data_IF_270799005476
#
_entry.id   IF_270799005476
#
_cell.length_a   1.000
_cell.length_b   1.000
_cell.length_c   1.000
_cell.angle_alpha   90.00
_cell.angle_beta   90.00
_cell.angle_gamma   90.00
#
_symmetry.space_group_name_H-M   'P 1'
#
loop_
_entity.id
_entity.type
_entity.pdbx_description
1 polymer ?
#
# COMPACT_ATOMS: atom_id res chain seq x y z
N UNK A 1 -11.41 1.52 12.51
CA UNK A 1 -11.28 1.52 11.09
C UNK A 1 -10.43 0.42 10.41
N UNK A 2 -11.04 0.08 9.30
CA UNK A 2 -9.96 -1.43 8.99
C UNK A 2 -8.93 -0.44 7.86
N UNK A 3 -7.62 -0.67 8.33
CA UNK A 3 -6.32 -0.31 7.61
C UNK A 3 -6.49 -0.38 6.18
N UNK A 4 -6.74 -2.00 5.76
CA UNK A 4 -7.09 -2.91 4.90
C UNK A 4 -8.60 -1.23 3.58
N UNK A 5 -9.46 -1.05 3.92
CA UNK A 5 -9.93 -0.50 3.85
C UNK A 5 -9.54 0.58 2.83
N UNK A 6 -9.08 1.44 3.70
CA UNK A 6 -8.52 2.86 3.11
C UNK A 6 -7.38 2.71 1.93
N UNK A 7 -6.04 1.65 2.18
CA UNK A 7 -5.40 1.36 1.41
C UNK A 7 -5.86 0.89 0.00
N UNK A 8 -6.93 -0.03 -0.18
CA UNK A 8 -7.55 -0.48 -1.27
C UNK A 8 -8.52 0.47 -1.75
N UNK A 9 -9.47 1.40 -0.92
CA UNK A 9 -9.86 2.43 -1.82
C UNK A 9 -9.02 3.73 -2.48
N UNK A 10 -8.02 3.74 -1.63
CA UNK A 10 -7.00 4.93 -2.48
C UNK A 10 -5.90 4.30 -3.48
N UNK A 11 -5.36 2.66 -3.32
CA UNK A 11 -5.23 1.92 -4.52
C UNK A 11 -6.09 2.04 -6.22
N UNK A 12 -7.74 1.55 -5.45
CA UNK A 12 -8.55 1.64 -6.83
C UNK A 12 -8.68 3.18 -7.51
N UNK A 13 -8.53 4.50 -6.79
CA UNK A 13 -8.92 5.12 -6.55
C UNK A 13 -7.36 5.64 -7.75
N UNK A 14 -6.60 5.71 -7.76
CA UNK A 14 -5.43 5.63 -8.36
C UNK A 14 -5.15 4.45 -9.50
N UNK A 15 -5.59 3.90 -9.45
CA UNK A 15 -5.80 2.41 -10.22
C UNK A 15 -6.92 2.27 -10.80
N UNK A 16 -7.19 2.44 -11.97
CA UNK A 16 -8.69 2.14 -12.69
C UNK A 16 -8.53 1.13 -13.22
N UNK A 17 -7.60 -0.05 -12.40
CA UNK A 17 -7.63 -1.28 -12.78
C UNK A 17 -8.09 -2.20 -11.66
N UNK A 18 -8.56 -3.70 -11.54
CA UNK A 18 -8.98 -4.39 -10.78
C UNK A 18 -7.57 -4.50 -10.57
N UNK A 19 -7.28 -4.64 -9.00
CA UNK A 19 -5.97 -5.18 -8.61
C UNK A 19 -6.44 -6.35 -7.18
N UNK A 20 -5.84 -7.49 -7.38
CA UNK A 20 -6.32 -8.19 -6.18
C UNK A 20 -4.97 -7.76 -5.08
N UNK A 21 -5.04 -8.46 -3.88
CA UNK A 21 -4.18 -8.49 -2.58
C UNK A 21 -2.80 -8.92 -3.12
N UNK A 22 -2.83 -10.36 -3.94
CA UNK A 22 -1.79 -10.70 -4.34
C UNK A 22 -1.23 -9.98 -5.68
N UNK A 23 -1.83 -8.95 -6.17
CA UNK A 23 -1.21 -8.11 -7.46
C UNK A 23 0.19 -7.84 -6.74
N UNK A 24 0.89 -7.38 -7.88
CA UNK A 24 1.54 -6.29 -7.31
C UNK A 24 1.68 -5.19 -7.74
N UNK A 25 2.57 -4.19 -7.09
CA UNK A 25 2.26 -2.94 -6.93
C UNK A 25 3.02 -2.63 -8.66
N UNK A 26 4.02 -3.32 -9.37
CA UNK A 26 4.59 -2.85 -10.63
C UNK A 26 3.56 -2.80 -11.31
N UNK A 27 2.51 -4.39 -11.41
CA UNK A 27 2.02 -4.56 -12.37
C UNK A 27 0.74 -3.90 -12.30
N UNK A 28 0.41 -3.01 -11.58
CA UNK A 28 -1.20 -2.24 -11.53
C UNK A 28 -0.64 -0.72 -12.38
N UNK A 29 0.33 -1.07 -12.54
CA UNK A 29 1.09 0.43 -13.12
C UNK A 29 1.23 1.48 -12.34
N UNK A 30 1.55 1.57 -10.78
CA UNK A 30 1.92 2.14 -9.73
C UNK A 30 3.04 2.77 -10.21
N UNK A 31 3.10 4.00 -10.82
CA UNK A 31 4.85 4.88 -11.14
C UNK A 31 5.12 4.84 -9.47
N UNK A 32 6.39 5.16 -9.69
CA UNK A 32 7.06 5.15 -8.29
C UNK A 32 6.23 6.58 -7.36
N UNK A 33 5.79 7.36 -8.29
CA UNK A 33 5.26 8.22 -7.75
C UNK A 33 3.97 8.22 -6.83
N UNK A 34 3.27 7.19 -7.62
CA UNK A 34 1.98 6.97 -6.78
C UNK A 34 2.21 5.93 -5.81
N UNK A 35 3.67 4.90 -5.84
CA UNK A 35 4.26 3.94 -4.85
C UNK A 35 4.07 4.54 -3.67
N UNK A 36 4.81 5.94 -3.93
CA UNK A 36 5.89 6.93 -3.05
C UNK A 36 4.34 7.92 -1.75
N UNK A 37 3.88 7.81 -2.71
CA UNK A 37 2.49 8.77 -1.89
C UNK A 37 1.65 7.66 -1.01
N UNK A 38 1.41 6.62 -1.87
CA UNK A 38 0.61 5.97 -0.84
C UNK A 38 1.01 5.15 0.16
N UNK A 39 2.31 4.93 0.00
CA UNK A 39 3.50 4.50 1.10
C UNK A 39 3.02 5.83 2.64
N UNK A 40 3.29 7.06 2.46
CA UNK A 40 3.28 8.68 3.07
C UNK A 40 2.08 8.21 3.99
N UNK A 41 1.39 8.34 3.09
CA UNK A 41 -0.33 8.32 3.42
C UNK A 41 -0.63 7.29 4.28
N UNK A 42 0.11 6.24 4.13
CA UNK A 42 -0.19 4.98 4.90
C UNK A 42 0.39 5.42 6.26
N UNK A 43 1.22 5.83 6.31
CA UNK A 43 2.58 5.94 7.44
C UNK A 43 1.67 6.98 8.36
N UNK A 44 1.17 7.82 7.31
CA UNK A 44 0.41 9.19 7.84
C UNK A 44 -1.32 8.68 9.15
N UNK A 45 -1.68 8.01 7.80
CA UNK A 45 -3.14 7.18 8.43
C UNK A 45 -3.11 6.44 9.07
N UNK A 46 -1.67 6.21 9.81
CA UNK A 46 -1.86 5.00 10.57
C UNK A 46 -1.17 4.70 12.03
N UNK A 47 -0.02 6.33 11.55
CA UNK A 47 0.81 6.52 12.78
C UNK A 47 1.44 5.78 13.25
N UNK A 48 1.68 5.00 11.83
CA UNK A 48 3.12 3.53 11.95
C UNK A 48 4.79 4.28 11.22
N UNK A 49 5.67 3.69 11.29
CA UNK A 49 6.58 4.13 10.48
C UNK A 49 7.08 2.41 9.87
N UNK A 50 7.01 2.89 8.52
CA UNK A 50 7.26 1.33 8.11
C UNK A 50 9.03 1.94 6.89
N UNK A 51 9.57 1.14 7.69
CA UNK A 51 10.95 0.98 7.25
C UNK A 51 11.39 0.70 5.86
N UNK A 52 12.07 1.92 5.16
CA UNK A 52 12.45 1.62 3.90
C UNK A 52 12.95 0.63 3.36
N UNK A 53 13.25 -0.77 4.04
CA UNK A 53 14.05 -2.06 3.92
C UNK A 53 12.86 -3.01 4.12
N UNK A 54 11.63 -2.70 4.87
CA UNK A 54 10.04 -3.36 4.72
C UNK A 54 9.59 -3.13 3.64
N UNK A 55 10.02 -1.63 3.27
CA UNK A 55 9.08 -1.27 1.82
C UNK A 55 9.98 -1.94 0.55
N UNK A 56 10.67 -1.89 0.45
CA UNK A 56 11.23 -2.92 -0.63
C UNK A 56 11.32 -3.77 -0.30
N UNK A 57 10.87 -5.29 0.57
CA UNK A 57 9.98 -6.24 1.02
C UNK A 57 8.70 -6.68 -0.02
N UNK A 58 8.13 -5.20 0.21
CA UNK A 58 6.80 -4.93 -0.21
C UNK A 58 7.01 -4.77 -1.81
N UNK A 59 5.94 -6.16 -2.33
CA UNK A 59 5.52 -5.95 -3.67
C UNK A 59 4.31 -6.37 -4.24
N UNK A 60 3.55 -6.88 -3.09
CA UNK A 60 1.99 -7.05 -3.12
C UNK A 60 1.41 -5.77 -2.45
N UNK A 61 0.07 -5.43 -3.04
CA UNK A 61 -0.63 -4.55 -2.04
C UNK A 61 -0.95 -5.66 -0.60
N UNK A 62 -1.43 -6.65 -0.19
CA UNK A 62 -1.39 -7.75 1.07
C UNK A 62 -0.47 -7.25 1.83
N UNK A 63 1.15 -7.52 1.10
CA UNK A 63 2.03 -7.35 1.97
C UNK A 63 1.96 -5.73 2.78
N UNK A 64 2.17 -4.55 1.87
CA UNK A 64 1.70 -3.22 2.76
C UNK A 64 0.64 -3.28 3.38
N UNK A 65 -0.73 -4.20 2.98
CA UNK A 65 -1.76 -4.35 3.94
C UNK A 65 -1.24 -4.96 5.89
N UNK A 66 -1.09 -6.14 5.32
CA UNK A 66 -0.43 -6.54 6.32
C UNK A 66 0.95 -6.28 7.26
N UNK A 67 1.61 -5.39 6.56
CA UNK A 67 2.92 -4.67 7.02
C UNK A 67 1.98 -3.71 8.04
N UNK A 68 1.26 -2.89 7.60
CA UNK A 68 0.19 -1.86 8.46
C UNK A 68 -0.65 -2.51 9.54
N UNK A 69 -1.39 -3.51 9.35
CA UNK A 69 -2.05 -4.12 10.06
C UNK A 69 -1.62 -5.18 11.02
N UNK A 70 -0.27 -5.49 11.01
CA UNK A 70 1.11 -6.20 12.18
C UNK A 70 1.69 -5.28 12.89
N UNK A 71 1.60 -3.73 12.12
CA UNK A 71 2.25 -2.93 13.43
C UNK A 71 1.21 -2.06 14.56
N UNK A 72 0.61 -2.66 14.81
CA UNK A 72 -0.51 -1.67 15.45
C UNK A 72 -1.62 -2.77 16.47
#
# INVERSE_FOLDING_TARGET
MNTREIIIKKLQNLTKVKFNEDSLLEELKIDSLDLAELIIEAEQAFDISIDDNKLNDVKTVKDVILLIENSN
#
